data_IF_419423627820
#
_entry.id   IF_419423627820
#
_cell.length_a   1.000
_cell.length_b   1.000
_cell.length_c   1.000
_cell.angle_alpha   90.00
_cell.angle_beta   90.00
_cell.angle_gamma   90.00
#
_symmetry.space_group_name_H-M   'P 1'
#
loop_
_entity.id
_entity.type
_entity.pdbx_description
1 polymer ?
#
# COMPACT_ATOMS: atom_id res chain seq x y z
N UNK A 1 -30.33 61.07 -26.94
CA UNK A 1 -29.22 60.30 -27.45
C UNK A 1 -28.90 58.97 -26.22
N UNK A 2 -29.15 58.30 -25.87
CA UNK A 2 -28.65 57.33 -24.64
C UNK A 2 -27.24 56.59 -25.42
N UNK A 3 -26.20 56.82 -24.29
CA UNK A 3 -25.09 55.97 -24.59
C UNK A 3 -25.04 54.63 -23.68
N UNK A 4 -25.44 53.78 -24.73
CA UNK A 4 -25.14 52.65 -23.93
C UNK A 4 -23.21 51.94 -23.50
N UNK A 5 -22.98 52.09 -22.66
CA UNK A 5 -22.05 51.20 -22.20
C UNK A 5 -22.18 49.82 -21.56
N UNK A 6 -21.23 49.21 -22.28
CA UNK A 6 -21.32 47.15 -21.21
C UNK A 6 -20.29 46.55 -22.16
N UNK A 7 -19.25 46.42 -22.60
CA UNK A 7 -18.96 45.76 -23.65
C UNK A 7 -17.71 44.88 -22.57
N UNK A 8 -18.50 44.41 -21.73
CA UNK A 8 -17.40 43.63 -20.31
C UNK A 8 -18.08 41.94 -20.40
N UNK A 9 -18.86 41.80 -20.96
CA UNK A 9 -19.67 40.41 -20.79
C UNK A 9 -18.97 39.38 -21.91
N UNK A 10 -18.00 40.41 -22.97
CA UNK A 10 -17.46 38.87 -23.81
C UNK A 10 -15.94 38.69 -23.18
N UNK A 11 -15.34 39.49 -22.69
CA UNK A 11 -13.83 38.90 -22.36
C UNK A 11 -14.03 38.15 -20.64
N UNK A 12 -14.86 37.85 -20.32
CA UNK A 12 -15.12 36.97 -19.20
C UNK A 12 -15.68 35.49 -19.57
N UNK A 13 -16.32 35.30 -20.83
CA UNK A 13 -16.13 34.25 -21.61
C UNK A 13 -15.14 33.26 -22.07
N UNK A 14 -14.74 33.84 -22.87
CA UNK A 14 -13.03 33.86 -23.31
C UNK A 14 -11.73 33.26 -22.09
N UNK A 15 -12.07 33.65 -21.07
CA UNK A 15 -11.46 33.13 -19.80
C UNK A 15 -11.45 31.68 -19.55
N UNK A 16 -13.36 31.52 -19.40
CA UNK A 16 -14.01 30.42 -19.09
C UNK A 16 -13.14 28.99 -19.80
N UNK A 17 -12.72 29.30 -21.53
CA UNK A 17 -12.64 28.28 -22.51
C UNK A 17 -11.17 28.12 -22.02
N UNK A 18 -10.38 28.84 -21.69
CA UNK A 18 -8.88 28.55 -21.62
C UNK A 18 -8.68 27.96 -20.31
N UNK A 19 -9.40 27.82 -19.28
CA UNK A 19 -9.54 27.35 -17.85
C UNK A 19 -9.44 25.51 -18.16
N UNK A 20 -10.53 25.08 -18.58
CA UNK A 20 -10.98 23.72 -18.95
C UNK A 20 -9.55 22.91 -20.20
N UNK A 21 -8.67 23.27 -20.48
CA UNK A 21 -7.62 22.78 -21.34
C UNK A 21 -5.99 22.38 -20.62
N UNK A 22 -6.04 23.25 -19.60
CA UNK A 22 -5.20 22.91 -18.59
C UNK A 22 -5.21 21.80 -17.64
N UNK A 23 -6.76 21.48 -17.23
CA UNK A 23 -7.01 20.39 -16.34
C UNK A 23 -6.77 18.95 -16.87
N UNK A 24 -5.28 18.69 -17.08
CA UNK A 24 -4.82 17.39 -17.45
C UNK A 24 -5.61 16.70 -15.71
N UNK A 25 -6.34 15.93 -15.55
CA UNK A 25 -6.64 15.22 -14.64
C UNK A 25 -5.69 13.81 -15.33
N UNK A 26 -4.46 13.94 -14.00
CA UNK A 26 -3.91 12.43 -14.14
C UNK A 26 -4.87 11.47 -13.52
N UNK A 27 -5.50 10.84 -14.46
CA UNK A 27 -6.26 9.67 -14.65
C UNK A 27 -5.48 8.68 -13.75
N UNK A 28 -5.95 8.25 -12.29
CA UNK A 28 -5.27 7.65 -10.94
C UNK A 28 -5.00 6.22 -12.36
N UNK A 29 -3.76 5.87 -12.39
CA UNK A 29 -3.46 4.34 -13.41
C UNK A 29 -3.73 3.66 -12.70
N UNK A 30 -5.22 2.89 -13.11
CA UNK A 30 -5.39 1.38 -12.65
C UNK A 30 -4.76 0.91 -13.51
N UNK A 31 -4.33 -0.16 -12.54
CA UNK A 31 -3.77 -1.61 -13.08
C UNK A 31 -4.85 -2.28 -13.77
N UNK A 32 -4.52 -3.08 -14.88
CA UNK A 32 -5.25 -3.69 -15.41
C UNK A 32 -5.90 -5.20 -14.38
N UNK A 33 -6.80 -5.89 -13.82
CA UNK A 33 -6.99 -6.84 -13.65
C UNK A 33 -5.88 -8.33 -13.50
N UNK A 34 -5.45 -8.53 -14.59
CA UNK A 34 -4.54 -9.40 -15.08
C UNK A 34 -2.72 -9.37 -14.37
N UNK A 35 -2.92 -7.89 -14.42
CA UNK A 35 -2.10 -7.27 -13.86
C UNK A 35 -2.00 -7.58 -12.09
N UNK A 36 -2.86 -6.91 -11.58
CA UNK A 36 -3.02 -7.07 -10.49
C UNK A 36 -3.11 -8.53 -9.76
N UNK A 37 -3.21 -9.31 -10.51
CA UNK A 37 -3.45 -10.83 -10.39
C UNK A 37 -2.03 -11.28 -10.29
N UNK A 38 -1.29 -11.15 -11.29
CA UNK A 38 -0.14 -11.47 -11.07
C UNK A 38 0.65 -10.87 -10.04
N UNK A 39 0.63 -9.37 -9.59
CA UNK A 39 1.19 -9.26 -8.66
C UNK A 39 0.79 -9.59 -7.32
N UNK A 40 -0.44 -9.68 -6.94
CA UNK A 40 -1.16 -11.02 -5.58
C UNK A 40 -0.36 -12.23 -5.67
N UNK A 41 0.07 -13.04 -6.93
CA UNK A 41 0.52 -14.24 -7.12
C UNK A 41 2.04 -14.05 -6.35
N UNK A 42 2.82 -12.86 -6.83
CA UNK A 42 3.74 -12.87 -6.81
C UNK A 42 3.92 -12.28 -4.96
N UNK A 43 3.51 -11.59 -4.74
CA UNK A 43 3.15 -11.10 -3.22
C UNK A 43 2.78 -12.29 -2.49
N UNK A 44 2.11 -13.04 -2.74
CA UNK A 44 2.43 -14.36 -1.96
C UNK A 44 3.10 -15.67 -1.51
N UNK A 45 3.75 -15.65 -2.74
CA UNK A 45 5.30 -16.01 -2.96
C UNK A 45 6.35 -15.50 -2.29
N UNK A 46 6.03 -14.65 -1.73
CA UNK A 46 7.56 -13.36 -1.27
C UNK A 46 6.93 -13.59 -0.07
N UNK A 47 5.62 -13.78 0.87
CA UNK A 47 5.75 -13.38 1.94
C UNK A 47 5.63 -15.45 2.41
N UNK A 48 5.19 -16.22 1.94
CA UNK A 48 5.47 -17.25 1.92
C UNK A 48 6.88 -17.74 2.52
N UNK A 49 7.85 -17.57 1.27
CA UNK A 49 9.00 -17.23 1.49
C UNK A 49 9.78 -16.58 2.49
N UNK A 50 9.54 -15.26 2.94
CA UNK A 50 10.11 -14.50 3.98
C UNK A 50 9.85 -15.06 5.10
N UNK A 51 8.19 -15.60 5.28
CA UNK A 51 7.86 -16.53 6.61
C UNK A 51 8.67 -18.06 6.90
N UNK A 52 8.59 -18.95 5.66
CA UNK A 52 9.84 -19.64 5.84
C UNK A 52 11.09 -19.47 6.45
N UNK A 53 11.95 -18.30 5.26
CA UNK A 53 12.86 -18.29 5.75
C UNK A 53 13.20 -17.87 7.18
N UNK A 54 12.57 -16.59 7.70
CA UNK A 54 12.10 -15.95 8.85
C UNK A 54 12.00 -17.51 9.93
N UNK A 55 11.28 -18.12 9.79
CA UNK A 55 11.00 -19.54 11.25
C UNK A 55 12.26 -19.76 11.06
N UNK A 56 13.03 -20.31 10.49
CA UNK A 56 13.67 -21.40 9.91
C UNK A 56 15.38 -20.89 10.55
N UNK A 57 15.75 -19.91 10.38
CA UNK A 57 16.78 -18.73 10.58
C UNK A 57 16.46 -18.37 12.29
N UNK A 58 15.49 -18.28 12.90
CA UNK A 58 15.42 -17.80 14.24
C UNK A 58 14.31 -18.58 15.00
N UNK A 59 14.01 -19.45 14.91
CA UNK A 59 13.12 -20.75 15.67
C UNK A 59 12.54 -20.21 16.95
N UNK A 60 11.66 -18.97 16.39
CA UNK A 60 10.99 -18.22 17.56
C UNK A 60 9.39 -19.17 17.76
N UNK A 61 9.07 -19.30 18.84
CA UNK A 61 7.51 -20.04 19.40
C UNK A 61 6.78 -18.60 18.78
N UNK A 62 5.67 -19.41 18.40
CA UNK A 62 4.24 -17.99 18.51
C UNK A 62 4.21 -17.43 19.66
N UNK A 63 4.32 -15.92 19.54
CA UNK A 63 3.80 -15.31 20.01
C UNK A 63 2.23 -14.69 20.11
N UNK A 64 1.27 -15.21 21.23
CA UNK A 64 0.02 -14.34 21.22
C UNK A 64 0.04 -12.83 21.78
N UNK A 65 0.97 -12.33 22.08
CA UNK A 65 1.26 -11.10 23.17
C UNK A 65 0.90 -9.97 21.43
N UNK A 66 1.17 -9.82 20.49
CA UNK A 66 0.92 -8.94 19.63
C UNK A 66 0.03 -8.98 18.95
N UNK A 67 -1.25 -8.08 18.98
CA UNK A 67 -2.39 -7.45 18.37
C UNK A 67 -2.08 -7.58 17.26
N UNK A 68 -2.49 -8.69 16.00
CA UNK A 68 -2.25 -8.79 14.47
C UNK A 68 -2.89 -7.65 13.99
N UNK A 69 -1.77 -7.11 12.54
CA UNK A 69 -2.68 -5.98 11.88
C UNK A 69 -4.23 -6.24 11.41
N UNK A 70 -5.53 -5.42 11.49
CA UNK A 70 -6.22 -5.55 10.83
C UNK A 70 -5.77 -5.34 9.31
N UNK A 71 -5.57 -5.60 8.36
CA UNK A 71 -5.25 -5.56 7.15
C UNK A 71 -6.92 -5.59 6.40
N UNK A 72 -7.51 -4.81 6.59
CA UNK A 72 -8.54 -4.43 6.21
C UNK A 72 -9.01 -5.32 4.96
N UNK A 73 -9.75 -6.07 4.71
CA UNK A 73 -10.65 -6.45 3.41
C UNK A 73 -11.35 -5.24 2.71
N UNK A 74 -10.71 -4.70 1.71
CA UNK A 74 -11.74 -4.12 0.93
C UNK A 74 -12.47 -4.60 0.17
N UNK A 75 -13.71 -4.75 0.69
CA UNK A 75 -14.22 -5.17 -0.44
C UNK A 75 -15.17 -5.01 -1.74
N UNK A 76 -14.34 -3.89 -2.34
CA UNK A 76 -14.35 -2.89 -2.84
C UNK A 76 -13.15 -3.47 -4.26
N UNK A 77 -11.97 -3.84 -3.14
CA UNK A 77 -10.85 -4.51 -4.25
C UNK A 77 -11.45 -5.85 -4.67
N UNK A 78 -10.66 -6.40 -5.77
CA UNK A 78 -10.81 -7.88 -6.38
C UNK A 78 -9.81 -9.10 -5.55
N UNK A 79 -9.35 -8.35 -4.41
CA UNK A 79 -8.36 -8.91 -3.75
C UNK A 79 -8.56 -8.30 -2.29
N UNK A 80 -8.06 -8.79 -1.08
CA UNK A 80 -8.21 -8.60 0.14
C UNK A 80 -7.28 -8.50 1.06
N UNK A 81 -6.42 -7.59 0.24
CA UNK A 81 -5.26 -6.27 1.27
C UNK A 81 -5.74 -5.14 0.89
N UNK A 82 -5.37 -4.07 1.83
CA UNK A 82 -5.31 -2.55 1.78
C UNK A 82 -3.83 -2.44 1.89
N UNK A 83 -3.28 -2.41 0.60
CA UNK A 83 -1.38 -2.05 0.22
C UNK A 83 -1.37 -0.67 1.19
N UNK A 84 -2.30 0.12 1.33
CA UNK A 84 -1.66 1.19 2.10
C UNK A 84 -1.43 1.31 3.82
N UNK A 85 -2.59 -0.16 4.10
CA UNK A 85 -2.32 -0.56 5.41
C UNK A 85 -1.05 -1.39 5.95
N UNK A 86 -1.07 -1.88 4.67
CA UNK A 86 0.22 -2.70 4.83
C UNK A 86 1.84 -2.26 4.95
N UNK A 87 1.84 -1.48 3.76
CA UNK A 87 3.04 -0.64 3.51
C UNK A 87 4.12 -0.54 4.59
N UNK A 88 3.48 0.38 5.79
CA UNK A 88 4.46 0.68 7.23
C UNK A 88 4.85 -0.57 7.95
N UNK A 89 4.17 -1.79 7.72
CA UNK A 89 4.53 -2.75 8.62
C UNK A 89 5.68 -3.16 7.69
N UNK A 90 5.51 -3.67 6.48
CA UNK A 90 6.91 -4.28 5.71
C UNK A 90 8.18 -3.00 5.95
N UNK A 91 7.81 -1.91 6.06
CA UNK A 91 8.83 -1.10 6.10
C UNK A 91 9.73 -1.51 7.64
N UNK A 92 8.84 -1.31 8.37
CA UNK A 92 8.88 -1.21 10.08
C UNK A 92 9.71 -2.82 9.83
N UNK A 93 9.11 -4.10 9.27
CA UNK A 93 9.99 -4.98 9.95
C UNK A 93 11.28 -5.40 8.90
N UNK A 94 11.52 -4.15 7.77
CA UNK A 94 12.74 -4.84 6.62
C UNK A 94 14.22 -4.90 7.22
N UNK A 95 14.28 -3.55 8.35
CA UNK A 95 15.49 -4.10 9.41
C UNK A 95 16.42 -5.17 9.68
N UNK A 96 14.96 -6.05 9.96
CA UNK A 96 15.48 -7.14 10.83
C UNK A 96 15.60 -8.55 9.68
N UNK A 97 15.82 -8.50 8.49
CA UNK A 97 15.89 -9.41 7.50
C UNK A 97 17.04 -9.21 7.13
N UNK A 98 17.79 -10.26 7.21
CA UNK A 98 19.33 -10.25 6.35
C UNK A 98 19.28 -10.23 4.88
N UNK A 99 18.39 -10.97 4.12
CA UNK A 99 18.26 -9.83 2.77
C UNK A 99 17.04 -9.37 2.95
N UNK A 100 17.20 -8.20 3.15
CA UNK A 100 16.63 -6.78 2.57
C UNK A 100 15.72 -6.36 1.43
N UNK A 101 16.91 -7.17 0.33
CA UNK A 101 16.44 -7.13 -1.31
C UNK A 101 14.79 -7.82 -1.30
N UNK A 102 14.83 -8.83 -0.56
CA UNK A 102 13.10 -9.46 -0.40
C UNK A 102 12.20 -8.85 -0.41
N UNK A 103 12.39 -8.08 0.89
CA UNK A 103 11.77 -7.08 1.63
C UNK A 103 11.23 -5.84 0.71
N UNK A 104 12.34 -5.33 -0.15
CA UNK A 104 11.99 -4.36 -1.09
C UNK A 104 11.26 -4.66 -2.23
N UNK A 105 11.40 -5.77 -2.54
CA UNK A 105 10.40 -6.35 -3.75
C UNK A 105 8.87 -6.24 -2.95
N UNK A 106 8.65 -6.82 -2.18
CA UNK A 106 7.39 -6.96 -1.59
C UNK A 106 6.98 -5.34 -1.39
N UNK A 107 7.20 -4.71 -0.77
CA UNK A 107 7.28 -3.54 -1.01
C UNK A 107 7.20 -2.52 -2.02
N UNK A 108 7.65 -3.12 -3.03
CA UNK A 108 7.28 -2.29 -4.50
C UNK A 108 6.26 -2.47 -4.92
N UNK A 109 5.56 -4.34 -4.55
CA UNK A 109 4.73 -4.74 -5.15
C UNK A 109 3.21 -4.04 -4.64
N UNK A 110 3.34 -4.29 -3.49
CA UNK A 110 2.31 -3.16 -2.50
C UNK A 110 2.41 -2.04 -2.92
N UNK A 111 2.88 -1.23 -3.19
CA UNK A 111 3.01 0.27 -3.63
C UNK A 111 2.24 0.09 -5.06
N UNK A 112 2.95 -0.84 -5.95
CA UNK A 112 1.95 -0.82 -7.00
C UNK A 112 0.66 -1.19 -7.14
N UNK A 113 0.06 -1.56 -6.38
CA UNK A 113 -1.25 -2.17 -5.42
C UNK A 113 -1.76 -1.26 -4.91
N UNK A 114 -1.28 0.11 -4.25
CA UNK A 114 -1.72 1.05 -3.78
C UNK A 114 -2.75 2.30 -4.28
N UNK A 115 -3.89 2.09 -4.50
CA UNK A 115 -5.00 2.65 -5.02
C UNK A 115 -4.96 4.59 -4.58
N UNK A 116 -4.55 5.11 -3.02
CA UNK A 116 -4.57 5.66 -2.52
C UNK A 116 -3.40 6.27 -1.49
N UNK A 117 -2.78 7.09 -1.82
CA UNK A 117 -1.75 7.55 -0.62
C UNK A 117 -2.60 8.21 0.11
N UNK A 118 -2.76 7.26 1.41
CA UNK A 118 -2.87 7.66 2.85
C UNK A 118 -1.93 7.94 3.79
N UNK A 119 -1.94 8.64 4.37
CA UNK A 119 -1.22 9.40 5.67
C UNK A 119 -0.95 7.50 6.44
N UNK A 120 1.09 7.63 6.07
CA UNK A 120 1.59 6.54 7.07
C UNK A 120 0.97 6.10 8.29
N UNK A 121 0.81 4.85 8.80
CA UNK A 121 0.55 4.76 9.99
C UNK A 121 1.99 4.32 10.74
N UNK A 122 2.23 4.90 12.00
CA UNK A 122 2.95 4.91 12.34
C UNK A 122 3.36 3.44 13.64
N UNK A 123 3.99 2.57 13.05
CA UNK A 123 4.23 1.10 13.54
C UNK A 123 5.32 1.25 14.69
N UNK A 124 5.04 1.24 15.41
CA UNK A 124 5.91 0.63 16.89
C UNK A 124 6.20 -0.55 16.65
N UNK A 125 7.69 -0.55 16.79
CA UNK A 125 8.37 -1.69 16.73
C UNK A 125 9.34 -1.94 17.99
N UNK A 126 9.38 -3.23 18.88
CA UNK A 126 9.37 -3.21 20.02
C UNK A 126 11.37 -3.41 19.91
N UNK A 127 11.94 -2.65 20.85
CA UNK A 127 13.58 -2.35 21.01
C UNK A 127 14.05 -3.90 21.23
N UNK A 128 13.66 -4.49 21.93
CA UNK A 128 13.91 -5.89 22.60
C UNK A 128 14.00 -7.01 21.55
N UNK A 129 15.20 -7.68 21.03
CA UNK A 129 15.18 -8.79 19.87
C UNK A 129 14.36 -9.98 20.21
N UNK A 130 13.72 -10.51 21.40
CA UNK A 130 13.43 -11.48 21.32
C UNK A 130 11.43 -10.84 20.94
N UNK A 131 11.13 -9.89 21.66
CA UNK A 131 9.52 -8.95 21.45
C UNK A 131 9.67 -8.73 20.08
N UNK A 132 10.92 -8.00 18.94
CA UNK A 132 10.60 -8.41 17.65
C UNK A 132 10.68 -8.85 16.91
N UNK A 133 11.53 -10.54 17.38
CA UNK A 133 10.80 -11.58 17.38
C UNK A 133 9.91 -12.46 16.91
N UNK A 134 9.18 -11.88 17.97
CA UNK A 134 7.23 -12.41 18.41
C UNK A 134 6.95 -11.54 17.62
N UNK A 135 7.07 -10.19 17.70
CA UNK A 135 6.18 -9.16 16.46
C UNK A 135 6.05 -9.62 15.27
N UNK A 136 7.60 -9.85 14.37
CA UNK A 136 7.36 -9.99 13.07
C UNK A 136 6.48 -11.23 12.77
N UNK A 137 6.44 -12.79 13.40
CA UNK A 137 5.94 -13.81 12.85
C UNK A 137 4.41 -13.32 12.96
N UNK A 138 3.40 -13.12 13.36
CA UNK A 138 2.13 -12.64 13.03
C UNK A 138 2.12 -11.77 12.08
N UNK A 139 2.69 -10.57 11.74
CA UNK A 139 2.57 -10.15 11.14
C UNK A 139 2.27 -10.46 9.13
N UNK A 140 3.88 -11.34 9.39
CA UNK A 140 4.06 -12.30 8.46
C UNK A 140 2.89 -13.45 8.08
N UNK A 141 2.28 -13.96 8.97
CA UNK A 141 1.20 -14.89 9.02
C UNK A 141 0.06 -14.10 8.66
N UNK A 142 -0.66 -12.76 8.63
CA UNK A 142 -1.42 -12.56 8.80
C UNK A 142 -1.46 -11.96 7.09
N UNK A 143 -0.14 -11.83 6.78
CA UNK A 143 0.02 -11.12 4.91
C UNK A 143 -0.53 -12.51 4.22
N UNK A 144 0.32 -13.74 4.79
CA UNK A 144 -0.44 -14.85 3.94
C UNK A 144 -1.71 -14.78 3.79
N UNK A 145 -2.19 -14.59 4.88
CA UNK A 145 -4.19 -15.03 5.11
C UNK A 145 -4.29 -14.44 4.13
N UNK A 146 -4.27 -12.89 4.29
CA UNK A 146 -4.95 -12.06 3.38
C UNK A 146 -4.71 -12.51 1.48
N UNK A 147 -3.86 -12.99 1.66
CA UNK A 147 -3.21 -13.60 -0.01
C UNK A 147 -4.19 -14.92 -0.16
N UNK A 148 -4.46 -15.33 0.78
CA UNK A 148 -4.98 -17.12 0.01
C UNK A 148 -6.19 -17.03 -0.22
N UNK A 149 -7.08 -16.46 -1.15
CA UNK A 149 -8.27 -16.54 -1.88
C UNK A 149 -7.79 -16.52 -2.84
#
# INVERSE_FOLDING_TARGET
MVSHAGTTGFALFLLCHLGALLSSHTAPYVLGPDKQQAIIKELRSSFEKLLNDYQEERGVPESSQYQTPCFALNPQLPYNIDSSATLPYCRAIKPFFDNKAQVVAVIDHLSKLEFRHEPETKVSVPTDSFKCKSFIVPILKKFSECLSV
#
